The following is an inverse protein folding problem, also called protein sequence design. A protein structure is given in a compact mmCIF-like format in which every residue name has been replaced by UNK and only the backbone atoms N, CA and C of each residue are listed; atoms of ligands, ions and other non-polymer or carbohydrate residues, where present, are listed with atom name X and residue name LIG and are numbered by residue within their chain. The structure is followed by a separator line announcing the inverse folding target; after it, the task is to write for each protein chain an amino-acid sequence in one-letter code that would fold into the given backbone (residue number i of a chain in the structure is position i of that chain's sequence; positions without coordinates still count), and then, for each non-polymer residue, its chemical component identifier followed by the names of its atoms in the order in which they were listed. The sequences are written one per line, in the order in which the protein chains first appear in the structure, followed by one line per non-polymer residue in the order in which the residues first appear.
data_IF_243453548439
#
_entry.id   IF_243453548439
#
_cell.length_a   1.000
_cell.length_b   1.000
_cell.length_c   1.000
_cell.angle_alpha   90.00
_cell.angle_beta   90.00
_cell.angle_gamma   90.00
#
_symmetry.space_group_name_H-M   'P 1'
#
loop_
_entity.id
_entity.type
_entity.pdbx_description
1 polymer ?
#
# COMPACT_ATOMS: atom_id res chain seq x y z
N UNK A 1 1.57 5.71 25.73
CA UNK A 1 1.42 5.41 24.66
C UNK A 1 2.08 6.03 23.03
N UNK A 2 3.59 6.08 22.35
CA UNK A 2 4.04 6.67 21.62
C UNK A 2 3.33 6.05 20.62
N UNK A 3 2.83 7.99 20.17
CA UNK A 3 1.57 7.56 18.70
C UNK A 3 2.16 7.62 17.23
N UNK A 4 2.65 6.69 16.83
CA UNK A 4 3.61 6.42 15.34
C UNK A 4 2.83 7.73 14.46
N UNK A 5 3.46 8.63 13.86
CA UNK A 5 3.36 9.33 12.69
C UNK A 5 4.04 8.97 12.13
N UNK A 6 3.36 9.46 10.81
CA UNK A 6 3.34 8.95 9.39
C UNK A 6 4.58 9.96 8.60
N UNK A 7 5.08 9.86 8.32
CA UNK A 7 6.36 11.10 8.06
C UNK A 7 6.16 11.16 6.35
N UNK A 8 6.02 12.19 5.83
CA UNK A 8 5.82 12.56 4.66
C UNK A 8 6.79 11.40 3.65
N UNK A 9 8.04 11.02 3.76
CA UNK A 9 8.85 10.58 3.47
C UNK A 9 8.57 9.15 3.38
N UNK A 10 7.85 8.55 4.60
CA UNK A 10 7.34 7.16 4.54
C UNK A 10 6.15 6.90 3.93
N UNK A 11 4.94 8.35 4.38
CA UNK A 11 3.86 7.94 3.26
C UNK A 11 4.10 7.94 1.83
N UNK A 12 4.98 8.16 1.22
CA UNK A 12 5.14 8.21 -0.04
C UNK A 12 6.19 7.39 -1.27
N UNK A 13 6.57 6.40 0.21
CA UNK A 13 7.17 5.00 0.08
C UNK A 13 5.98 3.98 0.35
N UNK A 14 5.19 4.29 0.97
CA UNK A 14 4.16 3.38 0.97
C UNK A 14 3.11 3.58 0.00
N UNK A 15 2.72 5.00 -0.47
CA UNK A 15 1.73 4.98 -1.75
C UNK A 15 2.74 3.97 -3.35
N UNK A 16 3.75 4.77 -3.35
CA UNK A 16 4.78 4.27 -4.32
C UNK A 16 4.34 2.79 -4.12
N UNK A 17 4.90 1.98 -3.32
CA UNK A 17 4.46 0.59 -3.19
C UNK A 17 3.45 -0.08 -3.38
N UNK A 18 2.37 0.47 -2.73
CA UNK A 18 1.02 0.53 -3.05
C UNK A 18 0.38 0.32 -4.24
N UNK A 19 0.60 1.28 -4.75
CA UNK A 19 0.54 1.62 -6.52
C UNK A 19 1.25 0.63 -7.50
N UNK A 20 2.41 0.35 -7.16
CA UNK A 20 2.84 -0.97 -7.61
C UNK A 20 2.47 -2.27 -7.62
N UNK A 21 1.60 -2.46 -6.28
CA UNK A 21 1.30 -4.12 -6.03
C UNK A 21 -0.12 -3.63 -6.59
N UNK A 22 -0.62 -3.00 -6.72
CA UNK A 22 -2.21 -2.36 -7.46
C UNK A 22 -1.49 -3.15 -8.98
N UNK A 23 -0.86 -2.59 -9.65
CA UNK A 23 -0.33 -2.93 -10.77
C UNK A 23 0.11 -4.13 -11.27
N UNK A 24 0.82 -4.96 -10.48
CA UNK A 24 1.16 -6.20 -10.33
C UNK A 24 -0.20 -7.18 -10.40
N UNK A 25 -1.17 -6.73 -9.16
CA UNK A 25 -2.43 -7.43 -9.33
C UNK A 25 -2.92 -7.41 -10.63
N UNK A 26 -3.37 -6.30 -11.29
CA UNK A 26 -3.94 -6.08 -12.34
C UNK A 26 -3.10 -7.00 -13.57
N UNK A 27 -1.49 -7.19 -13.65
CA UNK A 27 -0.81 -8.06 -14.36
C UNK A 27 -0.98 -9.21 -14.42
N UNK A 28 -1.27 -9.66 -13.10
CA UNK A 28 -1.45 -11.09 -12.82
C UNK A 28 -2.78 -11.76 -13.08
N UNK A 29 -3.44 -10.83 -12.83
CA UNK A 29 -5.31 -11.18 -13.29
C UNK A 29 -5.58 -11.28 -15.22
N UNK A 30 -5.08 -10.21 -15.82
CA UNK A 30 -4.81 -10.24 -16.90
C UNK A 30 -4.10 -11.87 -17.83
N UNK A 31 -3.37 -11.89 -17.08
CA UNK A 31 -1.97 -13.18 -17.53
C UNK A 31 -2.97 -14.22 -16.85
N UNK A 32 -3.99 -14.48 -16.46
CA UNK A 32 -4.61 -15.50 -15.85
C UNK A 32 -3.63 -15.95 -14.94
N UNK A 33 -2.64 -15.66 -14.41
CA UNK A 33 -1.79 -16.30 -13.36
C UNK A 33 -1.97 -16.60 -12.03
N UNK A 34 -1.53 -17.25 -11.41
CA UNK A 34 -2.12 -18.36 -10.11
C UNK A 34 -2.68 -17.17 -9.04
N UNK A 35 -4.09 -18.02 -8.73
CA UNK A 35 -5.16 -17.05 -8.01
C UNK A 35 -4.40 -16.07 -6.87
N UNK A 36 -3.87 -17.19 -6.07
CA UNK A 36 -2.85 -16.66 -4.84
C UNK A 36 -2.39 -15.35 -5.15
N UNK A 37 -1.27 -15.46 -6.21
CA UNK A 37 -0.68 -13.83 -6.42
C UNK A 37 -1.71 -13.16 -6.31
N UNK A 38 -2.88 -12.78 -6.86
CA UNK A 38 -3.96 -11.86 -6.71
C UNK A 38 -4.39 -11.43 -5.76
N UNK A 39 -4.78 -12.43 -4.94
CA UNK A 39 -4.83 -11.93 -2.61
C UNK A 39 -3.74 -11.63 -2.68
N UNK A 40 -2.52 -11.91 -2.88
CA UNK A 40 -0.98 -10.88 -2.38
C UNK A 40 -0.67 -9.61 -2.60
N UNK A 41 -1.04 -9.77 -3.87
CA UNK A 41 -0.58 -7.79 -4.66
C UNK A 41 -1.74 -7.32 -3.72
N UNK A 42 -3.27 -7.78 -3.89
CA UNK A 42 -4.49 -7.21 -3.79
C UNK A 42 -4.05 -6.63 -2.06
N UNK A 43 -4.01 -7.95 -1.34
CA UNK A 43 -3.94 -7.40 0.13
C UNK A 43 -3.02 -6.69 0.89
N UNK A 44 -1.48 -6.69 -0.01
CA UNK A 44 -0.58 -5.84 0.30
C UNK A 44 -1.15 -4.36 -0.38
N UNK A 45 -1.58 -4.11 -1.57
CA UNK A 45 -1.86 -2.42 -2.31
C UNK A 45 -3.17 -2.05 -1.20
N UNK A 46 -4.33 -2.98 -0.78
CA UNK A 46 -5.05 -2.26 0.28
C UNK A 46 -4.38 -2.01 1.39
N UNK A 47 -3.95 -2.98 1.87
CA UNK A 47 -3.25 -2.57 3.27
C UNK A 47 -2.40 -1.36 3.65
N UNK A 48 -1.70 -0.87 2.11
CA UNK A 48 -0.98 0.32 1.84
C UNK A 48 -1.98 1.46 1.88
N UNK A 49 -3.06 1.43 1.32
CA UNK A 49 -4.21 2.78 1.21
C UNK A 49 -4.36 3.00 2.78
N UNK A 50 -4.92 1.45 3.72
CA UNK A 50 -5.77 1.42 4.53
C UNK A 50 -4.73 2.27 5.83
N UNK A 51 -3.44 1.81 5.50
CA UNK A 51 -1.96 2.56 6.65
C UNK A 51 -2.55 4.33 6.49
N UNK A 52 -2.25 4.68 4.97
CA UNK A 52 -2.61 6.15 4.49
C UNK A 52 -3.71 6.77 4.64
N UNK A 53 -4.71 5.81 4.92
CA UNK A 53 -6.13 6.59 4.51
C UNK A 53 -6.24 7.04 6.54
N UNK A 54 -5.70 6.02 7.34
CA UNK A 54 -5.76 5.60 8.64
C UNK A 54 -4.87 6.87 9.59
N UNK A 55 -3.53 6.17 9.56
CA UNK A 55 -2.31 6.29 10.02
C UNK A 55 -2.33 8.29 10.20
N UNK A 56 -2.58 9.07 10.79
CA UNK A 56 -2.27 10.83 10.60
C UNK A 56 -1.00 11.10 10.45
N UNK A 57 -0.75 11.94 9.32
CA UNK A 57 0.92 12.78 9.18
C UNK A 57 1.18 13.34 10.49
N UNK A 58 2.59 13.32 10.16
CA UNK A 58 3.28 14.26 10.74
C UNK A 58 3.51 15.26 10.20
N UNK A 59 2.84 16.38 11.27
CA UNK A 59 2.57 17.93 10.53
C UNK A 59 3.84 18.25 11.22
N UNK A 60 4.86 19.10 9.82
CA UNK A 60 5.84 19.68 10.79
C UNK A 60 5.19 20.79 11.77
N UNK A 61 6.11 20.80 13.17
CA UNK A 61 5.05 22.57 13.73
C UNK A 61 6.03 23.35 13.15
#
# INVERSE_FOLDING_TARGET
MSMSLLTPLSATLIFVLACIAGYRYRRVWKAEGPRWQLWLFGLIAATGFLVLGFVPMATPG
#
